data_IF_432663660336
#
_entry.id   IF_432663660336
#
_cell.length_a   1.000
_cell.length_b   1.000
_cell.length_c   1.000
_cell.angle_alpha   90.00
_cell.angle_beta   90.00
_cell.angle_gamma   90.00
#
_symmetry.space_group_name_H-M   'P 1'
#
loop_
_entity.id
_entity.type
_entity.pdbx_description
1 polymer ?
#
# COMPACT_ATOMS: atom_id res chain seq x y z
N UNK A 1 -21.34 -8.03 34.47
CA UNK A 1 -20.96 -9.05 34.58
C UNK A 1 -21.79 -10.35 33.60
N UNK A 2 -22.06 -9.55 32.15
CA UNK A 2 -22.79 -10.03 30.69
C UNK A 2 -20.81 -10.92 29.92
N UNK A 3 -20.22 -9.65 30.75
CA UNK A 3 -18.64 -9.52 29.89
C UNK A 3 -17.78 -11.09 30.13
N UNK A 4 -18.29 -12.45 30.83
CA UNK A 4 -17.53 -13.34 30.84
C UNK A 4 -17.80 -14.53 30.17
N UNK A 5 -19.41 -14.76 29.74
CA UNK A 5 -20.31 -15.93 29.68
C UNK A 5 -20.01 -16.18 27.93
N UNK A 6 -20.00 -15.25 26.77
CA UNK A 6 -19.74 -14.85 25.57
C UNK A 6 -17.75 -15.51 25.38
N UNK A 7 -16.74 -15.71 26.27
CA UNK A 7 -15.32 -15.97 25.86
C UNK A 7 -15.00 -17.55 25.94
N UNK A 8 -16.11 -18.58 26.86
CA UNK A 8 -16.35 -19.64 26.75
C UNK A 8 -16.32 -20.89 25.62
N UNK A 9 -17.13 -19.99 24.69
CA UNK A 9 -17.68 -21.06 23.76
C UNK A 9 -16.75 -20.46 22.49
N UNK A 10 -16.05 -19.61 22.48
CA UNK A 10 -15.30 -19.60 21.19
C UNK A 10 -13.67 -19.72 21.58
N UNK A 11 -13.54 -20.30 22.42
CA UNK A 11 -12.25 -20.84 22.92
C UNK A 11 -12.16 -22.40 22.61
N UNK A 12 -13.17 -22.95 22.27
CA UNK A 12 -13.10 -24.22 21.50
C UNK A 12 -12.70 -23.79 19.93
N UNK A 13 -14.13 -23.24 19.41
CA UNK A 13 -13.41 -23.22 18.05
C UNK A 13 -12.03 -23.03 17.19
N UNK A 14 -11.70 -21.52 18.55
CA UNK A 14 -9.91 -21.24 18.21
C UNK A 14 -9.29 -22.15 18.24
N UNK A 15 -9.44 -23.36 18.83
CA UNK A 15 -8.45 -24.46 19.18
C UNK A 15 -8.34 -25.59 17.97
N UNK A 16 -9.66 -25.02 16.89
CA UNK A 16 -9.86 -26.41 16.05
C UNK A 16 -9.57 -25.76 14.73
N UNK A 17 -10.07 -24.21 14.54
CA UNK A 17 -10.05 -23.68 13.12
C UNK A 17 -8.59 -23.48 13.02
N UNK A 18 -7.75 -22.68 14.07
CA UNK A 18 -6.66 -22.36 14.04
C UNK A 18 -5.49 -23.68 13.40
N UNK A 19 -5.44 -24.01 13.85
CA UNK A 19 -4.66 -25.50 13.48
C UNK A 19 -4.57 -25.96 12.14
N UNK A 20 -6.36 -26.08 11.82
CA UNK A 20 -6.67 -26.37 10.58
C UNK A 20 -6.41 -25.30 8.91
N UNK A 21 -6.73 -24.20 9.78
CA UNK A 21 -6.05 -22.84 9.09
C UNK A 21 -4.41 -22.70 8.50
N UNK A 22 -3.73 -22.98 9.29
CA UNK A 22 -2.02 -23.32 9.02
C UNK A 22 -1.78 -24.38 8.40
N UNK A 23 -2.49 -25.46 8.39
CA UNK A 23 -2.63 -26.67 7.82
C UNK A 23 -2.43 -26.42 6.27
N UNK A 24 -3.70 -25.38 6.07
CA UNK A 24 -4.11 -25.07 4.57
C UNK A 24 -2.89 -24.37 3.75
N UNK A 25 -2.55 -23.32 4.59
CA UNK A 25 -1.48 -22.28 3.95
C UNK A 25 -0.15 -23.12 3.89
N UNK A 26 0.15 -24.16 5.40
CA UNK A 26 2.01 -25.30 4.44
C UNK A 26 1.60 -26.39 3.62
N UNK A 27 -0.05 -26.39 3.41
CA UNK A 27 -0.12 -27.48 1.96
C UNK A 27 -0.30 -26.72 0.80
N UNK A 28 -0.89 -25.60 0.72
CA UNK A 28 -0.57 -24.67 -0.42
C UNK A 28 0.74 -23.97 -0.82
N UNK A 29 1.42 -23.58 0.19
CA UNK A 29 3.10 -24.04 0.22
C UNK A 29 3.69 -25.01 -0.75
N UNK A 30 3.58 -25.87 -0.33
CA UNK A 30 4.23 -27.38 -0.89
C UNK A 30 3.39 -27.52 -2.34
N UNK A 31 2.48 -27.42 -2.49
CA UNK A 31 2.25 -27.38 -4.05
C UNK A 31 2.53 -26.45 -5.02
N UNK A 32 2.74 -25.26 -4.48
CA UNK A 32 3.34 -24.47 -5.23
C UNK A 32 4.69 -24.81 -5.83
N UNK A 33 5.78 -25.30 -4.83
CA UNK A 33 7.33 -26.15 -5.10
C UNK A 33 7.16 -26.95 -5.84
N UNK A 34 5.76 -27.51 -5.69
CA UNK A 34 6.15 -29.45 -6.59
C UNK A 34 5.97 -28.99 -7.97
N UNK A 35 4.84 -27.90 -8.35
CA UNK A 35 4.35 -27.81 -10.16
C UNK A 35 5.98 -26.80 -10.35
N UNK A 36 6.70 -26.20 -9.73
CA UNK A 36 7.93 -25.78 -10.18
C UNK A 36 9.00 -26.23 -10.89
N UNK A 37 9.50 -27.73 -10.40
CA UNK A 37 10.42 -28.45 -10.56
C UNK A 37 10.26 -29.16 -11.74
N UNK A 38 9.47 -28.84 -12.34
CA UNK A 38 9.32 -30.71 -13.04
C UNK A 38 9.21 -29.69 -14.81
N UNK A 39 9.43 -28.21 -15.16
CA UNK A 39 10.15 -28.24 -16.39
C UNK A 39 11.34 -27.23 -16.16
N UNK A 40 12.78 -28.05 -16.46
CA UNK A 40 13.45 -27.20 -17.62
C UNK A 40 14.73 -28.07 -17.63
N UNK A 41 14.92 -28.72 -18.64
CA UNK A 41 16.24 -29.85 -19.24
C UNK A 41 16.57 -29.87 -20.70
N UNK A 42 17.07 -28.56 -21.19
CA UNK A 42 18.39 -29.25 -22.31
C UNK A 42 19.03 -27.97 -22.81
N UNK A 43 20.78 -28.02 -22.45
CA UNK A 43 21.69 -27.04 -22.45
C UNK A 43 22.06 -26.87 -23.60
N UNK A 44 22.61 -25.72 -23.96
CA UNK A 44 23.86 -25.86 -25.05
C UNK A 44 25.08 -24.91 -25.00
N UNK A 45 26.56 -25.75 -24.10
CA UNK A 45 27.62 -25.28 -24.15
C UNK A 45 27.97 -24.22 -25.25
N UNK A 46 29.08 -23.35 -25.95
CA UNK A 46 30.50 -23.24 -24.65
C UNK A 46 30.72 -22.13 -25.19
N UNK A 47 31.91 -21.53 -24.65
CA UNK A 47 33.28 -20.76 -24.60
C UNK A 47 33.56 -19.87 -26.16
N UNK A 48 35.11 -19.72 -25.91
CA UNK A 48 35.93 -18.69 -24.66
C UNK A 48 36.33 -17.16 -25.69
N UNK A 49 37.05 -16.61 -24.57
CA UNK A 49 38.48 -15.90 -24.52
C UNK A 49 38.96 -14.76 -25.94
N UNK A 50 39.05 -14.16 -25.08
CA UNK A 50 40.45 -13.19 -25.88
C UNK A 50 40.79 -11.43 -25.43
N UNK A 51 41.08 -11.42 -24.30
CA UNK A 51 41.79 -9.99 -24.25
C UNK A 51 43.04 -9.37 -25.03
N UNK A 52 43.20 -8.17 -25.18
CA UNK A 52 44.06 -7.23 -24.61
C UNK A 52 44.34 -6.13 -25.21
N UNK A 53 44.64 -5.53 -24.56
CA UNK A 53 45.72 -3.93 -24.15
C UNK A 53 45.46 -2.61 -25.20
N UNK A 54 45.51 -1.76 -24.33
CA UNK A 54 45.61 -0.01 -24.39
C UNK A 54 46.89 0.04 -25.54
N UNK A 55 47.28 1.40 -25.74
CA UNK A 55 47.74 2.60 -25.55
C UNK A 55 47.83 3.96 -26.09
N UNK A 56 47.50 4.81 -25.93
CA UNK A 56 47.27 6.49 -26.08
C UNK A 56 48.20 6.90 -27.04
N UNK A 57 47.76 7.78 -27.58
CA UNK A 57 48.74 9.33 -27.68
C UNK A 57 48.25 10.73 -28.33
N UNK A 58 48.64 11.71 -27.59
CA UNK A 58 47.95 12.83 -27.61
C UNK A 58 48.69 13.56 -29.42
N UNK A 59 47.42 15.10 -29.37
CA UNK A 59 48.43 15.91 -30.63
C UNK A 59 47.25 16.99 -30.66
N UNK A 60 47.83 18.45 -30.24
CA UNK A 60 47.34 19.56 -29.88
C UNK A 60 47.27 20.36 -31.05
N UNK A 61 46.66 21.44 -31.59
CA UNK A 61 47.02 22.85 -31.79
C UNK A 61 45.97 23.94 -32.27
N UNK A 62 46.40 24.91 -31.74
CA UNK A 62 45.29 26.10 -31.87
C UNK A 62 44.93 26.94 -33.07
N UNK A 63 43.69 27.80 -33.00
CA UNK A 63 44.24 29.34 -33.14
C UNK A 63 43.45 29.30 -35.02
N UNK A 64 42.37 30.38 -35.02
CA UNK A 64 41.64 31.37 -35.05
C UNK A 64 40.98 31.92 -36.02
N UNK A 65 40.05 32.89 -35.76
CA UNK A 65 39.27 33.68 -36.04
C UNK A 65 38.00 34.61 -35.55
N UNK A 66 37.97 35.03 -35.30
CA UNK A 66 37.10 36.32 -34.72
C UNK A 66 36.33 37.32 -35.83
N UNK A 67 34.70 36.98 -36.20
CA UNK A 67 34.31 38.52 -36.47
C UNK A 67 32.62 38.46 -36.13
N UNK A 68 32.73 39.98 -35.54
CA UNK A 68 31.41 40.06 -35.23
C UNK A 68 29.93 40.28 -35.56
N UNK A 69 28.86 40.13 -35.31
CA UNK A 69 27.36 40.33 -35.63
C UNK A 69 26.79 40.41 -34.71
N UNK A 70 26.81 41.64 -34.22
CA UNK A 70 25.77 42.19 -33.47
C UNK A 70 24.26 42.66 -34.18
N UNK A 71 23.17 41.45 -33.61
CA UNK A 71 21.85 41.55 -33.56
C UNK A 71 21.28 41.78 -32.17
N UNK A 72 20.08 42.60 -32.10
CA UNK A 72 19.72 43.23 -31.37
C UNK A 72 18.24 42.14 -30.95
N UNK A 73 18.51 41.57 -29.74
CA UNK A 73 17.59 40.91 -29.14
C UNK A 73 16.47 41.19 -28.71
N UNK A 74 15.17 41.38 -29.29
CA UNK A 74 14.25 41.74 -28.76
C UNK A 74 13.95 40.50 -27.72
N UNK A 75 14.27 41.26 -26.01
CA UNK A 75 13.87 40.63 -24.93
C UNK A 75 12.32 40.16 -25.19
N UNK A 76 11.75 38.84 -25.64
CA UNK A 76 10.35 38.61 -24.99
C UNK A 76 10.96 37.88 -23.98
N UNK A 77 10.29 38.55 -22.73
CA UNK A 77 10.28 38.20 -21.31
C UNK A 77 9.82 36.47 -21.63
N UNK A 78 10.78 35.66 -21.51
CA UNK A 78 10.18 34.27 -21.27
C UNK A 78 9.33 34.29 -20.09
N UNK A 79 8.25 34.23 -20.23
CA UNK A 79 6.63 33.25 -19.17
C UNK A 79 7.64 32.41 -18.55
N UNK A 80 8.11 32.45 -17.37
CA UNK A 80 8.26 31.41 -16.79
C UNK A 80 7.47 30.49 -16.83
N UNK A 81 7.76 29.04 -17.16
CA UNK A 81 6.31 27.86 -17.38
C UNK A 81 5.07 27.80 -15.76
N UNK A 82 4.24 28.61 -15.86
CA UNK A 82 3.42 28.05 -15.26
C UNK A 82 3.17 26.53 -14.59
N UNK A 83 3.88 26.14 -13.69
CA UNK A 83 4.07 24.57 -13.19
C UNK A 83 2.80 24.78 -12.15
N UNK A 84 2.18 23.30 -12.33
CA UNK A 84 1.30 22.97 -10.97
C UNK A 84 1.87 21.56 -10.26
N UNK A 85 1.53 21.95 -9.07
CA UNK A 85 1.97 20.67 -7.81
C UNK A 85 1.03 20.29 -7.58
N UNK A 86 0.98 18.90 -7.28
CA UNK A 86 0.09 17.94 -6.48
C UNK A 86 1.24 17.25 -5.58
N UNK A 87 0.61 17.37 -4.44
CA UNK A 87 1.36 15.65 -3.13
C UNK A 87 0.14 14.67 -3.19
N UNK A 88 0.89 13.38 -3.19
CA UNK A 88 -0.22 12.23 -3.50
C UNK A 88 0.31 11.62 -2.38
N UNK A 89 0.27 11.17 -0.84
CA UNK A 89 -0.05 10.18 0.14
C UNK A 89 -0.44 8.73 -0.18
N UNK A 90 0.47 7.99 0.31
CA UNK A 90 0.13 6.14 0.39
C UNK A 90 0.27 6.08 1.61
N UNK A 91 -0.70 4.98 2.22
CA UNK A 91 -0.70 4.42 3.10
C UNK A 91 -0.86 2.82 3.23
N UNK A 92 -0.02 2.02 3.96
CA UNK A 92 -0.34 0.42 3.80
C UNK A 92 -1.40 0.09 4.61
N UNK A 93 -1.47 -0.93 5.20
CA UNK A 93 -2.73 -1.70 5.90
C UNK A 93 -3.27 -0.68 6.69
N UNK A 94 -4.87 -1.06 6.82
CA UNK A 94 -5.17 -0.04 8.20
C UNK A 94 -6.46 -1.38 8.22
N UNK A 95 -6.25 -1.87 9.36
CA UNK A 95 -6.86 -3.22 9.97
C UNK A 95 -7.37 -3.19 11.31
N UNK A 96 -8.17 -3.46 11.76
CA UNK A 96 -9.02 -3.41 13.24
C UNK A 96 -9.02 -5.00 13.60
N UNK A 97 -7.50 -5.47 14.18
CA UNK A 97 -8.31 -6.47 14.97
C UNK A 97 -8.91 -6.64 16.71
N UNK A 98 -9.31 -7.59 16.96
CA UNK A 98 -10.01 -7.33 18.35
C UNK A 98 -9.66 -6.70 19.35
N UNK A 99 -8.25 -6.51 19.95
CA UNK A 99 -7.72 -5.63 20.48
C UNK A 99 -7.87 -3.87 20.82
N UNK A 100 -7.65 -3.65 19.03
CA UNK A 100 -8.01 -2.46 18.81
C UNK A 100 -9.53 -1.65 18.39
N UNK A 101 -10.42 -2.97 18.38
CA UNK A 101 -12.00 -2.09 18.63
C UNK A 101 -12.58 -2.46 19.52
N UNK A 102 -12.05 -3.20 20.52
CA UNK A 102 -12.15 -2.86 22.16
C UNK A 102 -11.73 -2.27 22.83
N UNK A 103 -10.63 -1.28 22.27
CA UNK A 103 -10.28 -0.10 22.52
C UNK A 103 -10.88 1.24 22.23
N UNK A 104 -11.55 1.14 21.01
CA UNK A 104 -12.39 1.94 20.49
C UNK A 104 -13.73 2.41 21.18
N UNK A 105 -14.00 1.21 21.76
CA UNK A 105 -15.35 1.13 22.76
C UNK A 105 -15.72 2.29 23.59
N UNK A 106 -16.87 2.85 23.30
CA UNK A 106 -17.32 4.36 24.16
C UNK A 106 -18.52 3.68 25.20
N UNK A 107 -18.35 3.36 26.20
CA UNK A 107 -19.26 2.97 27.01
C UNK A 107 -20.67 3.93 27.15
N UNK A 108 -20.08 5.67 27.33
CA UNK A 108 -21.00 6.51 27.43
C UNK A 108 -22.06 6.66 25.96
N UNK A 109 -21.62 6.56 25.20
CA UNK A 109 -22.14 6.52 23.72
C UNK A 109 -22.88 5.04 23.54
N UNK A 110 -22.47 3.96 23.68
CA UNK A 110 -22.46 2.47 23.34
C UNK A 110 -22.30 2.55 21.86
N UNK A 111 -20.88 2.96 21.53
CA UNK A 111 -20.85 3.30 19.82
C UNK A 111 -19.22 3.05 19.50
N UNK A 112 -18.60 3.02 18.82
CA UNK A 112 -16.73 3.24 19.07
C UNK A 112 -16.58 4.03 18.16
N UNK A 113 -15.35 4.99 18.67
CA UNK A 113 -14.25 6.06 18.43
C UNK A 113 -12.75 5.07 18.41
N UNK A 114 -12.45 5.45 16.90
CA UNK A 114 -10.82 5.31 16.74
C UNK A 114 -10.19 6.30 16.02
N UNK A 115 -11.05 7.79 15.85
CA UNK A 115 -10.18 9.01 16.16
C UNK A 115 -8.87 8.91 16.70
N UNK A 116 -8.42 8.42 17.92
CA UNK A 116 -7.22 8.28 18.45
C UNK A 116 -6.06 7.74 17.88
N UNK A 117 -6.31 6.41 17.33
CA UNK A 117 -5.59 5.97 16.43
C UNK A 117 -5.06 6.76 15.38
N UNK A 118 -5.75 7.93 15.11
CA UNK A 118 -5.20 8.89 13.84
C UNK A 118 -4.31 9.92 14.18
N UNK A 119 -4.78 10.46 15.24
CA UNK A 119 -5.19 12.09 15.62
C UNK A 119 -3.18 12.59 15.30
N UNK A 120 -2.20 11.79 15.54
CA UNK A 120 -1.04 12.25 14.83
C UNK A 120 -0.45 12.42 13.83
N UNK A 121 -1.08 11.21 12.84
CA UNK A 121 -0.73 11.20 11.66
C UNK A 121 -2.13 11.80 10.43
N UNK A 122 -2.91 12.14 11.52
CA UNK A 122 -3.93 13.12 10.49
C UNK A 122 -3.36 14.68 9.65
N UNK A 123 -2.26 15.34 10.96
CA UNK A 123 -2.16 16.55 9.96
C UNK A 123 -1.06 16.17 8.49
N UNK A 124 -0.48 15.04 8.74
CA UNK A 124 0.37 14.64 7.17
C UNK A 124 -0.52 13.77 6.42
N UNK A 125 -1.96 13.68 6.42
CA UNK A 125 -2.72 13.73 5.75
C UNK A 125 -3.38 14.11 4.94
N UNK A 126 -3.76 15.63 5.85
CA UNK A 126 -4.58 16.36 5.68
C UNK A 126 -3.69 17.11 4.70
N UNK A 127 -1.97 17.47 4.81
CA UNK A 127 -1.31 18.16 3.91
C UNK A 127 -1.29 17.94 2.18
N UNK A 128 -1.59 16.42 2.12
CA UNK A 128 -1.60 16.12 0.87
C UNK A 128 -2.50 16.55 0.15
N UNK A 129 -2.83 16.44 -1.05
CA UNK A 129 -3.64 16.79 -2.05
C UNK A 129 -4.93 15.40 -2.51
N UNK A 130 -4.18 14.66 -2.23
CA UNK A 130 -4.61 13.14 -2.47
C UNK A 130 -3.81 12.17 -1.33
N UNK A 131 -4.84 11.51 -0.29
CA UNK A 131 -4.39 10.65 0.89
C UNK A 131 -5.41 9.23 0.38
N UNK A 132 -4.73 8.41 0.56
CA UNK A 132 -4.91 6.95 -0.20
C UNK A 132 -4.26 5.96 0.90
N UNK A 133 -5.00 4.84 1.16
CA UNK A 133 -4.78 3.91 2.42
C UNK A 133 -5.73 2.59 1.66
N UNK A 134 -4.93 1.33 2.17
CA UNK A 134 -5.02 0.18 2.09
C UNK A 134 -6.09 -0.24 3.52
N UNK A 135 -7.39 0.04 3.07
CA UNK A 135 -9.00 -0.94 3.81
C UNK A 135 -8.82 -2.29 3.90
N UNK A 136 -8.07 -3.23 4.84
CA UNK A 136 -7.94 -4.36 5.49
C UNK A 136 -8.47 -5.00 6.02
N UNK A 137 -10.16 -4.44 6.05
CA UNK A 137 -11.47 -5.05 6.88
C UNK A 137 -12.50 -4.84 6.10
N UNK A 138 -13.70 -5.32 6.59
CA UNK A 138 -14.85 -5.04 6.37
C UNK A 138 -15.84 -4.40 7.20
N UNK A 139 -17.16 -3.41 6.91
CA UNK A 139 -18.01 -3.53 7.72
C UNK A 139 -19.56 -3.92 7.19
N UNK A 140 -19.85 -5.04 7.61
CA UNK A 140 -20.99 -5.67 7.36
C UNK A 140 -21.58 -5.16 8.54
N UNK A 141 -21.68 -3.97 9.73
CA UNK A 141 -22.66 -4.20 10.42
C UNK A 141 -22.58 -5.23 12.02
N UNK A 142 -23.10 -4.35 12.65
CA UNK A 142 -23.90 -5.14 13.92
C UNK A 142 -23.97 -6.28 13.94
N UNK A 143 -25.71 -6.29 12.77
CA UNK A 143 -26.11 -7.85 13.25
C UNK A 143 -25.14 -9.13 12.56
N UNK A 144 -24.07 -8.63 11.81
CA UNK A 144 -23.52 -9.34 11.53
C UNK A 144 -22.26 -10.25 12.54
N UNK A 145 -22.38 -9.65 13.77
CA UNK A 145 -21.50 -9.33 15.05
C UNK A 145 -19.95 -8.80 14.32
N UNK A 146 -19.54 -8.05 15.32
CA UNK A 146 -18.04 -7.73 15.23
C UNK A 146 -17.16 -8.20 15.30
N UNK A 147 -16.22 -8.94 14.54
CA UNK A 147 -14.72 -9.84 15.07
C UNK A 147 -13.57 -9.30 14.27
N UNK A 148 -12.49 -9.36 14.68
CA UNK A 148 -11.09 -9.24 14.14
C UNK A 148 -10.37 -10.26 13.10
N UNK A 149 -9.59 -10.78 13.35
CA UNK A 149 -8.85 -11.89 12.91
C UNK A 149 -9.40 -13.04 13.38
N UNK A 150 -9.90 -14.14 12.27
CA UNK A 150 -9.61 -14.29 11.15
C UNK A 150 -10.28 -13.75 9.86
N UNK A 151 -11.68 -13.34 10.60
CA UNK A 151 -12.73 -12.57 9.92
C UNK A 151 -13.05 -11.54 10.39
N UNK A 152 -12.21 -10.71 9.43
CA UNK A 152 -13.14 -9.39 10.00
C UNK A 152 -14.06 -8.76 9.72
N UNK A 153 -15.34 -8.37 10.66
CA UNK A 153 -16.21 -7.05 10.76
C UNK A 153 -16.28 -5.90 11.63
N UNK A 154 -15.49 -5.09 11.08
CA UNK A 154 -15.08 -3.75 11.80
C UNK A 154 -16.19 -2.83 12.42
N UNK A 155 -16.36 -2.57 13.29
CA UNK A 155 -17.47 -1.69 13.41
C UNK A 155 -17.29 -0.74 12.73
N UNK A 156 -19.13 0.03 12.42
CA UNK A 156 -18.82 0.93 11.05
C UNK A 156 -18.53 2.20 11.02
N UNK A 157 -18.33 2.50 12.74
CA UNK A 157 -17.82 4.00 12.88
C UNK A 157 -16.24 4.31 12.86
N UNK A 158 -15.54 2.59 11.91
CA UNK A 158 -14.38 3.09 11.31
C UNK A 158 -14.19 3.69 10.19
N UNK A 159 -15.20 3.98 9.64
CA UNK A 159 -15.14 4.32 8.00
C UNK A 159 -14.73 5.78 7.91
N UNK A 160 -15.78 6.74 9.32
CA UNK A 160 -15.96 8.33 9.86
C UNK A 160 -14.68 8.02 11.07
N UNK A 161 -13.99 7.36 11.12
CA UNK A 161 -12.81 8.20 11.67
C UNK A 161 -11.54 8.04 10.92
N UNK A 162 -11.31 7.06 9.47
CA UNK A 162 -11.02 7.01 8.52
C UNK A 162 -10.63 8.31 7.57
N UNK A 163 -11.83 8.60 7.40
CA UNK A 163 -12.46 10.40 6.81
C UNK A 163 -11.84 11.26 7.49
N UNK A 164 -11.94 11.26 9.16
CA UNK A 164 -11.69 12.14 9.78
C UNK A 164 -10.20 12.32 9.42
N UNK A 165 -9.27 11.00 9.49
CA UNK A 165 -7.96 11.31 9.06
C UNK A 165 -7.27 11.91 8.09
N UNK A 166 -8.35 12.20 7.25
CA UNK A 166 -8.05 13.14 5.55
C UNK A 166 -7.84 12.07 4.65
N UNK A 167 -8.23 10.79 4.68
CA UNK A 167 -8.24 9.96 3.56
C UNK A 167 -9.24 10.40 2.76
N UNK A 168 -8.45 10.25 0.97
CA UNK A 168 -9.74 10.64 0.18
C UNK A 168 -10.11 9.28 -0.67
N UNK A 169 -9.17 8.47 -0.33
CA UNK A 169 -9.96 6.94 -1.35
C UNK A 169 -9.05 5.78 -0.52
N UNK A 170 -9.91 4.77 -0.28
CA UNK A 170 -9.48 3.38 -0.23
C UNK A 170 -9.78 2.43 -0.89
N UNK A 171 -7.97 1.74 -1.19
CA UNK A 171 -8.55 0.51 -1.32
C UNK A 171 -8.99 -0.45 -0.74
N UNK A 172 -9.95 -1.21 -1.21
CA UNK A 172 -10.18 -2.43 -0.66
C UNK A 172 -10.21 -3.79 -1.66
N UNK A 173 -9.63 -3.92 -2.67
CA UNK A 173 -9.19 -5.20 -2.94
C UNK A 173 -8.11 -5.84 -2.64
N UNK A 174 -8.45 -6.73 -1.33
CA UNK A 174 -7.40 -7.10 -0.81
C UNK A 174 -7.99 -8.62 -0.52
N UNK A 175 -6.77 -9.48 0.73
CA UNK A 175 -7.06 -10.45 1.05
C UNK A 175 -8.84 -10.55 2.19
N UNK A 176 -8.88 -9.94 2.67
CA UNK A 176 -9.93 -9.62 3.79
C UNK A 176 -11.45 -9.18 2.90
N UNK A 177 -11.41 -8.80 1.70
CA UNK A 177 -12.39 -8.12 1.16
C UNK A 177 -14.06 -9.07 1.19
N UNK A 178 -13.53 -10.62 0.67
CA UNK A 178 -14.54 -11.64 1.19
C UNK A 178 -15.41 -12.42 2.77
N UNK A 179 -14.22 -11.31 3.83
CA UNK A 179 -14.49 -12.30 5.10
C UNK A 179 -15.91 -11.90 5.55
N UNK A 180 -16.99 -11.24 4.89
CA UNK A 180 -18.54 -11.23 5.20
C UNK A 180 -18.81 -11.86 3.88
N UNK A 181 -18.24 -12.21 2.90
CA UNK A 181 -18.96 -12.45 1.22
C UNK A 181 -19.48 -11.31 0.74
N UNK A 182 -20.11 -11.83 -0.29
CA UNK A 182 -20.78 -10.76 -1.16
C UNK A 182 -21.44 -9.72 -0.55
N UNK A 183 -22.15 -10.02 0.32
CA UNK A 183 -23.14 -8.77 1.27
C UNK A 183 -21.99 -8.00 2.14
N UNK A 184 -21.06 -8.81 2.39
CA UNK A 184 -20.16 -7.68 3.46
C UNK A 184 -18.99 -6.94 2.43
N UNK A 185 -18.97 -7.38 1.05
CA UNK A 185 -18.11 -6.30 -0.27
C UNK A 185 -18.44 -5.07 -0.07
N UNK A 186 -20.69 -5.69 -1.14
CA UNK A 186 -21.34 -4.18 -1.36
C UNK A 186 -21.92 -3.55 -0.29
N UNK A 187 -21.60 -3.73 1.38
CA UNK A 187 -21.77 -2.50 2.38
C UNK A 187 -20.73 -2.15 2.47
N UNK A 188 -19.15 -3.11 2.48
CA UNK A 188 -18.38 -1.84 2.43
C UNK A 188 -18.09 -1.02 1.49
N UNK A 189 -18.13 -0.84 0.42
CA UNK A 189 -18.48 -0.21 -0.34
C UNK A 189 -19.36 1.04 0.01
N UNK A 190 -20.46 0.60 0.18
CA UNK A 190 -21.51 1.84 0.35
C UNK A 190 -21.16 2.73 2.07
N UNK A 191 -20.69 2.17 2.35
CA UNK A 191 -20.18 2.56 3.76
C UNK A 191 -19.03 3.43 3.58
N UNK A 192 -18.40 3.30 2.56
CA UNK A 192 -17.43 4.17 2.28
C UNK A 192 -17.52 5.25 1.30
N UNK A 193 -17.96 5.15 0.27
CA UNK A 193 -18.95 5.90 -0.93
C UNK A 193 -19.79 6.79 0.35
N UNK A 194 -20.78 6.31 1.27
CA UNK A 194 -21.54 7.04 2.02
C UNK A 194 -20.68 8.22 2.88
N UNK A 195 -19.26 8.06 3.24
CA UNK A 195 -18.91 9.04 3.79
C UNK A 195 -18.17 9.99 3.00
N UNK A 196 -18.26 9.82 1.53
CA UNK A 196 -17.56 10.75 0.53
C UNK A 196 -16.49 10.46 0.05
N UNK A 197 -15.67 9.40 0.80
CA UNK A 197 -14.21 8.93 0.41
C UNK A 197 -14.52 7.81 -1.19
N UNK A 198 -13.12 7.54 -2.11
CA UNK A 198 -13.84 6.52 -3.49
C UNK A 198 -13.13 5.53 -2.83
N UNK A 199 -13.85 4.48 -3.48
CA UNK A 199 -13.61 2.83 -3.37
C UNK A 199 -12.77 2.54 -4.68
N UNK A 200 -11.66 1.56 -4.11
CA UNK A 200 -10.50 1.02 -5.42
C UNK A 200 -10.61 -0.13 -5.16
N UNK A 201 -10.82 -1.16 -6.50
CA UNK A 201 -10.76 -2.09 -6.38
C UNK A 201 -11.91 -3.36 -5.71
N UNK A 202 -13.38 -2.86 -5.52
CA UNK A 202 -14.15 -3.61 -4.93
C UNK A 202 -15.58 -2.63 -5.28
N UNK A 203 -16.65 -2.84 -5.85
CA UNK A 203 -17.82 -3.16 -6.35
C UNK A 203 -19.65 -3.41 -5.41
N UNK A 204 -20.42 -2.80 -5.68
CA UNK A 204 -21.67 -3.16 -5.36
C UNK A 204 -21.90 -3.81 -6.77
N UNK A 205 -21.81 -3.69 -7.78
CA UNK A 205 -22.25 -4.59 -8.93
C UNK A 205 -21.15 -4.28 -10.01
N UNK A 206 -21.08 -5.10 -10.66
CA UNK A 206 -20.19 -5.02 -11.63
C UNK A 206 -19.88 -3.82 -12.06
N UNK A 207 -18.55 -3.51 -12.11
CA UNK A 207 -18.06 -2.14 -12.89
C UNK A 207 -17.86 -2.37 -14.40
N UNK A 208 -18.32 -0.97 -15.35
CA UNK A 208 -18.32 -0.88 -16.05
C UNK A 208 -16.78 -0.29 -16.51
N UNK A 209 -16.08 0.30 -15.52
CA UNK A 209 -14.47 0.71 -15.52
C UNK A 209 -13.89 0.22 -13.96
N UNK A 210 -12.58 0.13 -14.08
CA UNK A 210 -11.69 -0.89 -13.29
C UNK A 210 -10.87 0.37 -12.53
N UNK A 211 -11.33 1.43 -12.98
CA UNK A 211 -10.30 2.86 -12.35
C UNK A 211 -11.22 4.08 -11.69
N UNK A 212 -10.68 4.78 -10.38
CA UNK A 212 -11.20 6.07 -10.50
C UNK A 212 -10.04 7.17 -10.72
N UNK A 213 -10.75 7.88 -11.98
CA UNK A 213 -9.96 9.18 -12.06
C UNK A 213 -10.08 10.29 -11.05
N UNK A 214 -9.11 10.74 -10.53
CA UNK A 214 -9.19 12.20 -9.91
C UNK A 214 -8.50 13.25 -10.16
N UNK A 215 -9.50 13.78 -10.56
CA UNK A 215 -8.47 15.39 -10.70
C UNK A 215 -8.04 16.56 -9.78
N UNK A 216 -6.47 16.47 -9.90
CA UNK A 216 -6.16 17.22 -8.13
C UNK A 216 -6.09 18.34 -8.92
N UNK A 217 -6.29 19.60 -8.76
CA UNK A 217 -5.62 20.42 -9.59
C UNK A 217 -5.04 20.65 -10.74
N UNK A 218 -5.61 19.70 -11.20
CA UNK A 218 -5.56 19.75 -13.16
C UNK A 218 -4.84 18.50 -13.57
N UNK A 219 -4.58 17.95 -12.49
CA UNK A 219 -3.17 16.77 -12.66
C UNK A 219 -4.42 15.76 -12.25
N UNK A 220 -4.21 14.38 -13.24
CA UNK A 220 -5.55 13.37 -13.16
C UNK A 220 -4.69 12.42 -13.16
N UNK A 221 -5.51 11.79 -11.87
CA UNK A 221 -4.60 10.69 -11.51
C UNK A 221 -5.41 9.55 -11.54
N UNK A 222 -5.16 8.71 -12.18
CA UNK A 222 -5.98 6.82 -12.37
C UNK A 222 -5.21 6.23 -11.24
N UNK A 223 -6.08 5.56 -10.42
CA UNK A 223 -6.36 4.72 -9.18
C UNK A 223 -6.80 3.64 -9.53
N UNK A 224 -5.72 2.60 -9.43
CA UNK A 224 -6.22 0.99 -10.13
C UNK A 224 -5.82 0.02 -8.30
N UNK A 225 -6.53 -0.85 -8.22
CA UNK A 225 -6.01 -1.70 -7.35
C UNK A 225 -6.51 -2.89 -7.81
N UNK A 226 -5.55 -3.80 -7.05
CA UNK A 226 -5.59 -5.44 -7.14
C UNK A 226 -5.14 -6.40 -6.26
N UNK A 227 -5.83 -7.58 -5.90
CA UNK A 227 -5.72 -8.41 -4.88
C UNK A 227 -4.97 -9.88 -5.16
N UNK A 228 -4.01 -10.49 -5.29
CA UNK A 228 -3.72 -11.84 -5.33
C UNK A 228 -4.20 -12.74 -5.00
N UNK A 229 -5.09 -13.01 -3.78
CA UNK A 229 -6.09 -13.94 -3.02
C UNK A 229 -6.85 -13.10 -2.82
N UNK A 230 -7.68 -13.99 -1.83
CA UNK A 230 -8.80 -13.60 -0.86
C UNK A 230 -9.16 -14.72 0.07
N UNK A 231 -7.64 -15.29 0.73
CA UNK A 231 -7.78 -16.26 1.76
C UNK A 231 -8.30 -17.83 1.61
N UNK A 232 -8.88 -18.35 0.10
CA UNK A 232 -9.48 -19.39 -0.52
C UNK A 232 -11.40 -19.18 0.12
N UNK A 233 -11.55 -17.81 -0.10
CA UNK A 233 -12.97 -17.09 0.43
C UNK A 233 -13.89 -17.26 -0.78
N UNK A 234 -13.12 -17.75 -1.67
CA UNK A 234 -14.20 -17.82 -3.43
C UNK A 234 -14.99 -19.16 -3.08
N UNK A 235 -15.55 -19.66 -2.45
CA UNK A 235 -16.33 -20.36 -2.82
C UNK A 235 -18.04 -19.86 -1.67
N UNK A 236 -18.86 -19.87 -1.97
CA UNK A 236 -19.38 -20.99 -3.20
C UNK A 236 -19.56 -19.82 -4.91
N UNK A 237 -18.55 -18.59 -4.99
CA UNK A 237 -18.84 -17.54 -6.38
C UNK A 237 -17.82 -18.38 -7.08
N UNK A 238 -18.45 -18.34 -8.42
CA UNK A 238 -17.29 -18.31 -9.67
C UNK A 238 -16.14 -17.19 -9.87
N UNK A 239 -15.82 -17.72 -10.28
CA UNK A 239 -14.35 -16.61 -10.69
C UNK A 239 -15.14 -15.40 -11.06
N UNK A 240 -16.19 -15.76 -12.33
CA UNK A 240 -16.76 -14.09 -12.93
C UNK A 240 -17.53 -13.50 -11.77
N UNK A 241 -18.16 -14.50 -10.93
CA UNK A 241 -18.71 -13.65 -9.69
C UNK A 241 -18.08 -12.71 -9.05
N UNK A 242 -16.85 -13.25 -8.70
CA UNK A 242 -15.77 -12.81 -8.15
C UNK A 242 -14.91 -11.48 -8.82
N UNK A 243 -14.50 -11.71 -9.60
CA UNK A 243 -14.24 -10.70 -10.59
C UNK A 243 -15.08 -9.55 -11.24
N UNK A 244 -16.52 -9.96 -11.02
CA UNK A 244 -17.57 -8.55 -10.85
C UNK A 244 -17.95 -7.73 -9.40
N UNK A 245 -17.28 -8.17 -8.14
CA UNK A 245 -17.60 -7.62 -6.72
C UNK A 245 -16.01 -7.38 -6.72
N UNK A 246 -14.53 -7.88 -7.11
CA UNK A 246 -13.02 -7.03 -6.37
C UNK A 246 -12.62 -7.54 -7.70
N UNK A 247 -11.57 -6.79 -8.17
CA UNK A 247 -10.16 -6.69 -8.84
C UNK A 247 -9.26 -7.58 -8.30
N UNK A 248 -9.61 -9.06 -8.74
CA UNK A 248 -8.63 -10.08 -9.16
C UNK A 248 -7.03 -9.67 -10.16
N UNK A 249 -6.09 -9.58 -9.16
CA UNK A 249 -4.99 -10.01 -10.09
C UNK A 249 -4.27 -11.09 -11.05
N UNK A 250 -4.42 -10.82 -12.31
CA UNK A 250 -3.68 -11.31 -13.74
C UNK A 250 -3.41 -10.32 -14.68
N UNK A 251 -2.38 -10.94 -15.64
CA UNK A 251 -1.86 -10.16 -16.79
C UNK A 251 -3.18 -9.28 -17.50
N UNK A 252 -3.82 -10.42 -17.21
CA UNK A 252 -5.34 -9.94 -18.28
C UNK A 252 -6.00 -9.03 -17.61
N UNK A 253 -6.28 -8.87 -16.75
CA UNK A 253 -7.25 -8.37 -16.24
C UNK A 253 -6.53 -7.21 -15.89
N UNK A 254 -5.36 -6.66 -15.61
CA UNK A 254 -4.33 -5.74 -15.08
C UNK A 254 -4.16 -4.98 -16.49
N UNK A 255 -4.09 -5.53 -17.49
CA UNK A 255 -3.83 -5.07 -19.00
C UNK A 255 -5.23 -4.38 -19.32
N UNK A 256 -6.17 -5.10 -19.36
CA UNK A 256 -7.80 -4.46 -19.66
C UNK A 256 -7.90 -3.25 -18.80
N UNK A 257 -7.64 -3.20 -17.07
CA UNK A 257 -8.01 -1.77 -16.59
C UNK A 257 -7.13 -0.46 -16.67
N UNK A 258 -5.22 -1.07 -16.97
CA UNK A 258 -4.68 -0.32 -17.58
C UNK A 258 -4.86 0.56 -18.61
N UNK A 259 -5.12 -0.36 -20.08
CA UNK A 259 -5.18 -0.25 -21.17
C UNK A 259 -7.22 0.81 -21.20
N UNK A 260 -8.20 0.33 -20.62
CA UNK A 260 -9.18 1.37 -20.32
C UNK A 260 -8.92 2.55 -19.55
N UNK A 261 -8.00 2.63 -18.61
CA UNK A 261 -7.68 3.60 -17.58
C UNK A 261 -6.61 4.98 -18.61
N UNK A 262 -5.98 4.75 -19.73
CA UNK A 262 -5.36 5.56 -20.32
C UNK A 262 -5.85 6.10 -21.35
N UNK A 263 -7.18 5.41 -21.86
CA UNK A 263 -8.56 6.33 -22.84
C UNK A 263 -9.40 7.25 -22.14
N UNK A 264 -9.05 7.26 -21.07
CA UNK A 264 -9.14 8.92 -20.18
C UNK A 264 -8.13 10.38 -20.02
N UNK A 265 -7.00 9.55 -20.91
CA UNK A 265 -5.55 10.49 -20.75
C UNK A 265 -5.21 10.80 -19.21
N UNK A 266 -4.72 10.02 -18.37
CA UNK A 266 -4.23 10.52 -17.35
C UNK A 266 -2.76 10.92 -17.61
N UNK A 267 -2.65 12.09 -16.39
CA UNK A 267 -1.03 12.22 -16.38
C UNK A 267 -0.24 11.51 -15.11
N UNK A 268 -0.83 10.19 -14.19
CA UNK A 268 -0.13 9.38 -13.43
C UNK A 268 -1.37 8.37 -13.73
N UNK A 269 -0.51 7.29 -13.36
CA UNK A 269 -1.14 6.28 -13.22
C UNK A 269 -0.97 5.36 -12.20
N UNK A 270 -1.79 4.91 -11.31
CA UNK A 270 -1.33 4.78 -9.50
C UNK A 270 -1.78 3.27 -9.45
N UNK A 271 -1.24 2.20 -8.92
CA UNK A 271 -1.64 0.69 -8.86
C UNK A 271 -1.54 0.35 -7.37
N UNK A 272 -2.37 -0.05 -6.88
CA UNK A 272 -2.49 -0.85 -5.33
C UNK A 272 -2.17 -2.34 -5.25
N UNK A 273 -1.28 -2.91 -4.94
CA UNK A 273 -1.21 -4.30 -5.07
C UNK A 273 -1.10 -5.11 -4.03
N UNK A 274 -1.89 -5.85 -3.95
CA UNK A 274 -2.11 -6.48 -2.53
C UNK A 274 -1.79 -7.97 -2.66
N UNK A 275 -0.11 -8.29 -2.58
CA UNK A 275 -0.02 -8.97 -3.08
C UNK A 275 1.61 -9.80 -2.42
N UNK A 276 2.08 -11.12 -2.56
CA UNK A 276 3.71 -11.72 -2.13
C UNK A 276 3.15 -11.95 -0.50
N UNK A 277 4.10 -12.69 0.19
CA UNK A 277 3.82 -13.75 1.16
C UNK A 277 3.93 -12.63 2.40
N UNK A 278 2.63 -12.77 3.44
CA UNK A 278 3.09 -12.54 4.49
C UNK A 278 3.99 -12.84 5.56
N UNK A 279 4.47 -11.78 6.17
CA UNK A 279 6.39 -11.35 7.21
C UNK A 279 7.39 -11.51 6.02
N UNK A 280 7.43 -11.57 5.40
CA UNK A 280 9.21 -11.86 4.56
C UNK A 280 9.04 -10.20 4.04
N UNK A 281 10.18 -9.76 4.59
CA UNK A 281 10.23 -8.56 4.30
C UNK A 281 11.95 -8.44 3.24
N UNK A 282 11.53 -9.61 2.17
CA UNK A 282 11.66 -9.17 0.60
C UNK A 282 11.10 -9.50 -0.17
N UNK A 283 10.57 -8.34 -1.35
CA UNK A 283 9.88 -9.02 -2.02
C UNK A 283 10.08 -10.42 -3.06
N UNK A 284 9.27 -11.02 -3.15
CA UNK A 284 8.97 -12.80 -3.62
C UNK A 284 9.06 -12.32 -5.70
N UNK A 285 9.55 -13.32 -5.86
CA UNK A 285 9.64 -13.27 -7.06
C UNK A 285 8.64 -12.74 -8.35
N UNK A 286 7.25 -13.32 -7.78
CA UNK A 286 5.61 -12.51 -8.95
C UNK A 286 6.04 -11.56 -8.30
N UNK A 287 6.03 -10.69 -6.78
CA UNK A 287 6.21 -9.39 -6.68
C UNK A 287 6.77 -8.64 -7.74
N UNK A 288 8.03 -9.12 -7.85
CA UNK A 288 8.76 -8.57 -8.86
C UNK A 288 8.34 -9.19 -10.56
N UNK A 289 7.99 -9.84 -10.79
CA UNK A 289 7.58 -10.07 -11.96
C UNK A 289 6.56 -9.05 -12.15
N UNK A 290 5.40 -8.97 -11.64
CA UNK A 290 4.22 -7.71 -11.73
C UNK A 290 4.93 -6.59 -12.01
N UNK A 291 5.30 -6.37 -10.49
CA UNK A 291 6.35 -5.02 -10.48
C UNK A 291 7.00 -4.57 -11.90
N UNK A 292 7.46 -5.49 -12.35
CA UNK A 292 8.24 -5.01 -13.99
C UNK A 292 7.38 -4.87 -15.09
N UNK A 293 5.95 -6.16 -14.94
CA UNK A 293 5.21 -6.23 -15.98
C UNK A 293 4.69 -4.95 -16.00
N UNK A 294 3.73 -4.02 -15.13
CA UNK A 294 3.39 -2.73 -14.46
C UNK A 294 3.79 -1.89 -14.98
N UNK A 295 5.09 -1.60 -14.56
CA UNK A 295 6.62 -0.55 -15.55
C UNK A 295 6.28 -0.90 -16.82
N UNK A 296 6.76 -1.94 -17.67
CA UNK A 296 5.80 -2.42 -18.76
C UNK A 296 4.66 -1.83 -19.78
N UNK A 297 3.70 -2.00 -18.55
CA UNK A 297 2.37 -1.44 -19.09
C UNK A 297 2.49 0.47 -19.21
N UNK A 298 3.65 1.04 -18.60
CA UNK A 298 3.74 2.61 -18.36
C UNK A 298 2.56 3.02 -16.76
N UNK A 299 2.69 1.88 -16.06
CA UNK A 299 2.31 2.45 -14.46
C UNK A 299 3.45 3.00 -13.82
N UNK A 300 3.07 4.48 -13.59
CA UNK A 300 4.22 5.43 -13.41
C UNK A 300 4.59 4.94 -11.60
N UNK A 301 3.38 4.61 -10.61
CA UNK A 301 3.46 4.70 -9.53
C UNK A 301 2.84 2.93 -8.81
N UNK A 302 3.98 2.09 -8.49
CA UNK A 302 3.21 0.81 -8.02
C UNK A 302 3.22 0.57 -6.53
N UNK A 303 2.23 0.41 -5.74
CA UNK A 303 2.26 0.41 -4.16
C UNK A 303 1.91 -0.61 -3.83
N UNK A 304 2.82 -1.29 -2.92
CA UNK A 304 2.51 -2.95 -2.40
C UNK A 304 1.67 -2.42 -1.16
N UNK A 305 0.80 -3.54 -0.92
CA UNK A 305 0.79 -4.09 0.73
C UNK A 305 0.77 -5.41 0.92
N UNK A 306 -0.07 -6.01 1.64
CA UNK A 306 0.20 -7.81 1.86
C UNK A 306 0.93 -8.26 3.36
N UNK A 307 2.03 -7.85 2.68
CA UNK A 307 3.30 -8.89 3.76
C UNK A 307 3.07 -8.35 5.16
N UNK A 308 2.60 -6.97 5.46
CA UNK A 308 2.17 -6.50 6.82
C UNK A 308 3.75 -6.33 7.56
N UNK A 309 4.62 -6.14 6.33
CA UNK A 309 5.93 -5.30 6.95
C UNK A 309 6.69 -4.32 5.84
N UNK A 310 7.40 -3.62 6.41
CA UNK A 310 8.07 -2.94 4.74
C UNK A 310 9.06 -3.58 3.98
N UNK A 311 8.69 -3.64 2.51
CA UNK A 311 9.49 -4.08 1.53
C UNK A 311 10.12 -2.55 0.93
N UNK A 312 11.13 -3.22 0.16
CA UNK A 312 12.01 -2.08 0.08
C UNK A 312 11.13 -0.94 -1.36
N UNK A 313 11.35 0.12 -1.86
CA UNK A 313 11.14 0.96 -3.08
C UNK A 313 12.43 0.69 -3.56
N UNK A 314 12.14 0.74 -5.03
CA UNK A 314 12.97 1.20 -6.20
C UNK A 314 12.31 1.77 -7.58
N UNK A 315 13.07 2.18 -8.24
CA UNK A 315 12.79 2.71 -9.96
C UNK A 315 13.01 1.43 -10.72
N UNK A 316 12.26 1.03 -11.38
CA UNK A 316 12.10 0.07 -11.99
C UNK A 316 12.04 0.70 -14.02
N UNK A 317 12.95 0.76 -14.72
CA UNK A 317 13.33 0.89 -15.53
C UNK A 317 11.80 -0.15 -16.64
N UNK A 318 11.06 0.09 -17.69
CA UNK A 318 10.37 -0.11 -18.62
C UNK A 318 11.44 -1.31 -19.40
N UNK A 319 11.04 -2.50 -19.92
CA UNK A 319 11.63 -2.85 -20.95
C UNK A 319 12.22 -2.61 -22.70
N UNK A 320 11.50 -1.55 -22.38
CA UNK A 320 11.98 -0.57 -23.73
C UNK A 320 12.91 0.20 -23.64
N UNK A 321 12.89 1.04 -22.29
CA UNK A 321 13.88 1.96 -22.07
C UNK A 321 13.18 3.48 -22.06
N UNK A 322 11.46 3.18 -22.33
CA UNK A 322 10.58 4.25 -22.66
C UNK A 322 10.32 4.94 -21.24
N UNK A 323 9.78 4.32 -20.37
CA UNK A 323 9.52 4.75 -19.51
C UNK A 323 10.04 4.06 -18.02
N UNK A 324 9.76 4.67 -16.90
CA UNK A 324 10.18 4.65 -15.10
C UNK A 324 9.48 4.61 -14.39
N UNK A 325 9.03 3.90 -13.58
CA UNK A 325 8.31 3.43 -12.71
C UNK A 325 8.81 3.45 -11.27
N UNK A 326 8.19 3.90 -10.43
CA UNK A 326 8.49 3.28 -9.28
C UNK A 326 7.83 2.70 -8.32
N UNK A 327 8.11 1.56 -7.44
CA UNK A 327 7.67 0.59 -6.88
C UNK A 327 7.96 0.50 -5.19
N UNK A 328 7.00 0.44 -4.35
CA UNK A 328 7.19 0.27 -3.28
C UNK A 328 6.70 -1.18 -2.83
N UNK A 329 7.66 -2.31 -2.42
CA UNK A 329 6.67 -3.41 -2.55
C UNK A 329 5.83 -3.82 -1.26
N UNK A 330 6.03 -2.77 -0.26
CA UNK A 330 4.55 -2.89 0.83
C UNK A 330 5.06 -1.71 1.54
N UNK A 331 4.56 -0.89 2.08
CA UNK A 331 4.29 0.35 3.08
C UNK A 331 4.03 -0.32 4.69
N UNK A 332 3.67 -1.95 4.61
CA UNK A 332 3.45 -2.25 5.63
C UNK A 332 2.42 -1.98 6.50
N UNK A 333 2.34 -2.12 7.85
CA UNK A 333 1.15 -1.69 8.65
C UNK A 333 0.92 -0.46 8.72
N UNK A 334 -0.39 0.07 8.43
CA UNK A 334 -0.48 1.48 9.06
C UNK A 334 -1.01 1.30 10.68
N UNK A 335 -1.68 0.55 10.68
CA UNK A 335 -2.59 0.50 12.10
C UNK A 335 -3.14 -1.39 11.70
N UNK A 336 -2.14 -2.16 12.76
CA UNK A 336 -2.60 -3.54 12.97
C UNK A 336 -2.33 -3.78 14.42
N UNK A 337 -2.60 -5.02 15.22
CA UNK A 337 -2.53 -5.66 16.25
C UNK A 337 -1.95 -6.59 15.88
N UNK A 338 -0.78 -6.83 14.99
CA UNK A 338 0.46 -7.96 14.17
C UNK A 338 1.64 -7.45 15.53
N UNK A 339 1.74 -7.73 16.21
CA UNK A 339 3.05 -6.95 17.12
C UNK A 339 3.77 -8.14 17.64
N UNK A 340 4.85 -7.41 18.52
CA UNK A 340 5.85 -8.46 19.55
C UNK A 340 5.30 -9.48 20.15
N UNK A 341 3.69 -8.68 20.89
CA UNK A 341 3.02 -9.24 22.26
C UNK A 341 2.39 -10.12 22.02
N UNK A 342 1.82 -10.05 20.52
CA UNK A 342 0.27 -10.59 20.04
C UNK A 342 0.60 -11.83 19.15
N UNK A 343 1.76 -11.44 18.12
CA UNK A 343 2.33 -12.83 17.63
C UNK A 343 3.98 -13.19 17.65
N UNK A 344 4.45 -12.83 18.12
CA UNK A 344 5.90 -13.37 18.86
C UNK A 344 7.08 -12.20 18.60
N UNK A 345 8.00 -12.28 19.39
CA UNK A 345 9.13 -11.27 19.24
C UNK A 345 10.10 -11.31 17.87
N UNK A 346 9.75 -12.51 17.37
CA UNK A 346 10.67 -11.99 15.53
C UNK A 346 9.68 -11.34 14.93
N UNK A 347 8.95 -10.81 15.11
CA UNK A 347 7.88 -10.33 14.64
C UNK A 347 7.53 -8.45 14.58
N UNK A 348 8.73 -8.12 15.18
CA UNK A 348 8.88 -6.63 15.25
C UNK A 348 8.55 -5.60 13.88
N UNK A 349 9.08 -6.23 12.92
CA UNK A 349 9.09 -5.57 11.45
C UNK A 349 7.49 -4.88 11.64
N UNK A 350 6.64 -6.22 11.89
CA UNK A 350 5.18 -5.90 11.37
C UNK A 350 4.14 -4.58 12.34
N UNK A 351 5.09 -4.27 12.79
CA UNK A 351 4.61 -2.81 14.07
C UNK A 351 5.24 -1.08 13.19
N UNK A 352 5.79 -1.61 11.84
CA UNK A 352 6.45 -0.40 11.14
C UNK A 352 5.62 -0.54 10.19
N UNK A 353 5.32 0.95 9.98
CA UNK A 353 4.87 1.81 8.25
C UNK A 353 5.10 3.11 8.02
N UNK A 354 4.49 3.58 6.75
CA UNK A 354 5.48 4.39 6.44
C UNK A 354 4.02 5.14 5.78
N UNK A 355 3.89 6.68 6.04
CA UNK A 355 3.56 7.35 4.92
C UNK A 355 4.15 8.03 3.70
N UNK A 356 3.93 7.12 2.50
CA UNK A 356 4.59 7.24 1.20
C UNK A 356 4.29 8.79 0.39
N UNK A 357 5.22 9.27 0.17
CA UNK A 357 5.11 10.89 -0.40
C UNK A 357 5.37 11.14 -1.77
N UNK A 358 4.43 11.45 -2.65
CA UNK A 358 4.99 11.99 -4.26
C UNK A 358 4.47 13.45 -4.45
N UNK A 359 5.37 14.12 -4.71
CA UNK A 359 5.20 14.98 -5.38
C UNK A 359 5.07 15.47 -6.71
N UNK A 360 4.10 15.89 -7.77
CA UNK A 360 3.74 15.67 -8.78
C UNK A 360 3.95 17.10 -9.67
N UNK A 361 4.78 17.53 -9.97
CA UNK A 361 4.81 18.50 -10.89
C UNK A 361 4.54 18.27 -12.37
N UNK A 362 3.32 19.05 -13.04
CA UNK A 362 2.80 19.29 -14.44
C UNK A 362 3.21 20.78 -15.07
N UNK A 363 3.92 20.55 -16.18
CA UNK A 363 4.00 21.73 -16.84
C UNK A 363 2.65 22.33 -17.36
N UNK A 364 2.55 23.31 -17.59
CA UNK A 364 0.89 23.76 -17.72
C UNK A 364 0.78 23.62 -19.59
N UNK A 365 2.45 24.71 -19.95
CA UNK A 365 2.26 24.61 -21.03
C UNK A 365 2.41 23.33 -22.19
N UNK A 366 3.19 22.84 -21.46
CA UNK A 366 3.48 21.53 -22.43
C UNK A 366 2.70 20.34 -22.06
N UNK A 367 2.20 20.21 -20.90
CA UNK A 367 1.61 19.37 -20.26
C UNK A 367 1.78 18.26 -20.08
N UNK A 368 3.27 17.89 -19.70
CA UNK A 368 4.25 17.16 -19.31
C UNK A 368 4.21 17.18 -18.00
N UNK A 369 4.27 15.54 -17.09
CA UNK A 369 3.97 15.46 -15.83
C UNK A 369 4.91 14.53 -15.86
N UNK A 370 5.95 14.67 -14.33
CA UNK A 370 6.89 13.89 -13.58
C UNK A 370 6.98 13.75 -12.29
N UNK A 371 6.43 12.65 -12.10
CA UNK A 371 7.10 12.94 -10.24
C UNK A 371 8.73 13.43 -9.90
N UNK A 372 8.73 14.74 -9.25
CA UNK A 372 9.70 15.40 -8.82
C UNK A 372 10.02 14.92 -7.69
N UNK A 373 9.40 14.73 -6.78
CA UNK A 373 10.25 13.89 -5.18
C UNK A 373 9.58 12.85 -5.01
N UNK A 374 9.83 11.98 -4.19
CA UNK A 374 9.51 10.94 -3.40
C UNK A 374 10.08 10.74 -2.15
N UNK A 375 9.29 10.66 -1.04
CA UNK A 375 9.76 10.90 -0.13
C UNK A 375 8.72 10.46 1.28
N UNK A 376 9.70 9.71 2.48
CA UNK A 376 8.17 9.82 3.50
C UNK A 376 8.20 9.82 4.58
N UNK A 377 7.24 9.37 5.43
CA UNK A 377 7.57 9.39 6.64
C UNK A 377 7.36 8.41 7.67
N UNK A 378 7.86 7.86 8.41
CA UNK A 378 8.21 6.46 9.01
C UNK A 378 6.72 6.63 10.04
N UNK A 379 6.11 5.74 10.50
CA UNK A 379 5.08 5.30 11.23
C UNK A 379 5.34 4.04 12.03
N UNK A 380 4.73 3.98 13.37
CA UNK A 380 4.93 3.11 14.43
C UNK A 380 3.63 2.76 14.93
N UNK A 381 2.99 1.92 15.42
CA UNK A 381 1.60 1.55 16.29
C UNK A 381 1.74 1.28 17.49
N UNK A 382 1.63 2.13 18.09
CA UNK A 382 1.83 2.56 19.68
C UNK A 382 0.84 2.11 20.62
N UNK A 383 0.79 0.65 20.84
CA UNK A 383 -0.06 0.39 22.36
C UNK A 383 0.19 0.36 23.25
N UNK A 384 -0.87 1.22 23.76
CA UNK A 384 -0.88 1.20 25.46
C UNK A 384 -1.98 1.16 26.61
N UNK A 385 -1.87 1.46 27.83
CA UNK A 385 -3.33 1.20 28.77
C UNK A 385 -2.60 1.60 30.13
N UNK A 386 -3.06 2.80 30.73
CA UNK A 386 -3.23 2.91 31.97
C UNK A 386 -3.13 2.50 32.95
N UNK A 387 -4.05 1.20 32.91
CA UNK A 387 -3.75 0.47 33.86
C UNK A 387 -2.96 -0.98 33.59
N UNK A 388 -2.10 -0.62 32.68
CA UNK A 388 -1.34 -2.22 31.46
C UNK A 388 -2.21 -3.22 31.62
N UNK A 389 -3.51 -3.49 31.68
CA UNK A 389 -4.28 -4.32 31.65
C UNK A 389 -5.45 -4.38 30.42
N UNK A 390 -6.31 -4.92 29.59
CA UNK A 390 -7.01 -4.71 28.57
C UNK A 390 -8.18 -4.00 29.21
N UNK A 391 -9.16 -3.04 27.88
CA UNK A 391 -8.64 -2.81 26.78
C UNK A 391 -7.51 -1.80 26.32
N UNK A 392 -6.82 -2.05 25.97
CA UNK A 392 -5.71 -1.03 24.79
C UNK A 392 -6.03 -0.36 24.25
N UNK A 393 -5.27 1.30 24.49
CA UNK A 393 -5.62 2.11 23.36
C UNK A 393 -4.10 1.94 22.30
N UNK A 394 -4.73 2.74 21.21
CA UNK A 394 -3.52 2.30 19.91
C UNK A 394 -3.70 4.04 19.20
N UNK A 395 -2.37 4.26 19.11
CA UNK A 395 -2.23 5.31 18.53
C UNK A 395 -1.12 5.40 17.50
N UNK A 396 -1.30 5.90 15.87
CA UNK A 396 -0.41 5.59 15.21
C UNK A 396 0.69 6.96 15.47
N UNK A 397 2.35 6.56 15.84
CA UNK A 397 3.23 7.89 16.10
C UNK A 397 3.66 8.09 14.60
N UNK A 398 4.09 8.95 13.97
CA UNK A 398 4.58 9.60 13.64
C UNK A 398 6.48 9.27 14.18
N UNK A 399 7.43 8.47 14.12
CA UNK A 399 8.47 8.25 14.48
C UNK A 399 9.68 8.95 14.93
N UNK A 400 9.81 10.35 13.79
CA UNK A 400 10.74 11.24 14.25
C UNK A 400 10.14 12.29 14.83
N UNK A 401 8.58 12.81 14.97
CA UNK A 401 8.33 13.33 15.84
C UNK A 401 8.25 12.76 17.54
N UNK A 402 8.38 11.57 17.73
CA UNK A 402 8.45 11.00 18.98
C UNK A 402 9.48 10.47 19.27
N UNK A 403 10.80 9.88 18.83
CA UNK A 403 11.80 9.20 19.18
C UNK A 403 12.52 10.26 20.21
N UNK A 404 12.72 11.40 20.28
CA UNK A 404 12.92 12.16 21.51
C UNK A 404 11.70 12.59 22.66
N UNK A 405 10.64 11.99 22.88
CA UNK A 405 9.82 12.35 23.50
C UNK A 405 9.63 11.95 24.67
N UNK A 406 10.19 13.06 25.70
CA UNK A 406 10.71 12.47 27.24
C UNK A 406 8.87 11.78 28.02
N UNK A 407 7.66 12.05 27.42
CA UNK A 407 6.67 11.56 28.04
C UNK A 407 6.62 9.96 27.59
N UNK A 408 7.55 9.64 26.79
CA UNK A 408 7.40 8.23 26.33
C UNK A 408 8.31 6.99 27.30
N UNK A 409 7.90 5.87 27.50
CA UNK A 409 8.77 5.41 28.64
C UNK A 409 10.10 4.70 27.52
N UNK A 410 11.42 4.72 27.91
CA UNK A 410 12.88 4.72 27.47
C UNK A 410 12.58 3.27 26.25
N UNK A 411 12.04 2.15 27.03
CA UNK A 411 11.70 1.16 26.01
C UNK A 411 10.68 1.35 24.80
N UNK A 412 10.06 2.17 24.95
CA UNK A 412 9.37 2.62 23.39
C UNK A 412 10.24 3.41 22.42
N UNK A 413 10.62 4.25 23.29
CA UNK A 413 11.66 5.50 22.75
C UNK A 413 12.69 4.44 21.50
N UNK A 414 13.85 3.31 22.79
CA UNK A 414 14.51 2.19 21.76
C UNK A 414 13.50 1.43 20.62
N UNK A 415 12.18 1.19 20.56
CA UNK A 415 11.41 0.81 19.26
C UNK A 415 11.43 1.40 18.70
N UNK A 416 11.04 2.91 18.71
CA UNK A 416 11.08 4.04 17.80
C UNK A 416 12.61 4.14 16.96
N UNK A 417 13.33 4.02 17.54
CA UNK A 417 15.19 3.73 16.88
C UNK A 417 15.13 3.10 16.63
N UNK A 418 14.65 1.56 16.49
CA UNK A 418 15.21 0.63 15.81
C UNK A 418 14.24 0.09 14.57
N UNK A 419 12.65 1.12 14.54
CA UNK A 419 11.69 1.54 13.53
C UNK A 419 12.24 2.08 12.61
N UNK A 420 12.83 3.55 12.97
CA UNK A 420 13.64 4.08 12.29
C UNK A 420 14.09 3.74 10.98
N UNK A 421 15.47 2.62 12.20
CA UNK A 421 16.73 2.28 11.20
C UNK A 421 16.70 1.39 10.25
N UNK A 422 15.17 0.58 10.76
CA UNK A 422 14.62 -0.91 10.10
C UNK A 422 13.86 -0.34 8.47
N UNK A 423 12.96 1.10 8.66
CA UNK A 423 12.81 1.94 8.06
C UNK A 423 13.46 2.28 6.55
N UNK A 424 14.92 3.38 7.29
CA UNK A 424 15.13 3.63 6.50
C UNK A 424 16.06 2.52 5.68
N UNK A 425 16.30 1.59 6.06
CA UNK A 425 17.53 0.56 5.72
C UNK A 425 16.58 -0.63 4.49
N UNK A 426 15.58 0.17 4.80
CA UNK A 426 14.93 -1.16 3.91
C UNK A 426 14.13 0.31 2.35
N UNK A 427 13.37 1.44 2.70
CA UNK A 427 13.18 1.96 1.77
C UNK A 427 14.37 3.03 1.06
N UNK A 428 15.76 3.42 1.38
CA UNK A 428 17.20 3.60 0.84
C UNK A 428 16.65 4.29 -0.20
N UNK A 429 15.78 5.25 -0.27
CA UNK A 429 15.69 6.44 -1.41
C UNK A 429 16.74 7.69 -1.75
N UNK A 430 18.12 7.30 -1.35
CA UNK A 430 19.56 7.82 -2.08
C UNK A 430 19.78 7.50 -3.22
#
# INVERSE_FOLDING_TARGET
>A
MKRTERNKNNSILFKILVPVLLLIIVIGAAYGTFTFLSDDNEQGEESESGENTEDATEGDSESDGSEDDESEENGEAATEPETTEISISTVGDIMAHDEQYWGAYVEETDSYDFKPVFEHVKPYLEEADLAIGNFETTVAGEDRGYAGFPLFNTPDEIVEDVDYAGFDALVTSNNHSLDMGAEGVERTVRMIEGAGMDVIGTYEEAPEERHVIKDVNGVKVALLAFTESMNGMGEPYTDEEIYNMIDVMSEENLTEAIDAAKEDDPDIILTYMHWGPEYVEEPGDSQKHYAQFLADQGVDLIIGSHPHVLQRGESIESSDGEHEAFVAYSLGNFVSNQRLETIGEDFQPNEDGVIMNFDIEKDTASGETTVADIHYTPTWVYRHSETGERPFDYEILPVEDFQDDENLPDSILERLDRSLERTDSRLNME
#
